data_IF_741708290161
#
_entry.id   IF_741708290161
#
_cell.length_a   1.000
_cell.length_b   1.000
_cell.length_c   1.000
_cell.angle_alpha   90.00
_cell.angle_beta   90.00
_cell.angle_gamma   90.00
#
_symmetry.space_group_name_H-M   'P 1'
#
loop_
_entity.id
_entity.type
_entity.pdbx_description
1 polymer ?
#
# COMPACT_ATOMS: atom_id res chain seq x y z
N UNK A 1 10.82 -12.74 -13.90
CA UNK A 1 11.34 -12.48 -12.54
C UNK A 1 12.61 -11.82 -12.54
N UNK A 2 12.41 -10.64 -11.68
CA UNK A 2 13.49 -9.34 -11.17
C UNK A 2 14.18 -10.31 -9.93
N UNK A 3 15.01 -9.66 -9.35
CA UNK A 3 16.71 -10.78 -8.98
C UNK A 3 15.74 -10.80 -7.53
N UNK A 4 15.34 -11.83 -7.07
CA UNK A 4 14.99 -12.12 -5.85
C UNK A 4 15.74 -12.84 -4.60
N UNK A 5 16.53 -11.94 -4.45
CA UNK A 5 17.72 -11.90 -3.22
C UNK A 5 18.01 -11.19 -2.60
N UNK A 6 17.72 -11.32 -1.17
CA UNK A 6 18.22 -10.59 -0.04
C UNK A 6 17.41 -9.51 0.30
N UNK A 7 15.59 -9.26 0.44
CA UNK A 7 15.42 -7.71 0.73
C UNK A 7 15.78 -7.40 2.33
N UNK A 8 16.22 -8.51 3.27
CA UNK A 8 16.39 -8.68 4.69
C UNK A 8 17.38 -7.91 5.63
N UNK A 9 18.39 -7.93 4.49
CA UNK A 9 19.42 -7.50 4.86
C UNK A 9 19.68 -5.58 4.70
N UNK A 10 18.28 -5.36 3.51
CA UNK A 10 18.86 -3.73 2.76
C UNK A 10 17.66 -2.82 3.46
N UNK A 11 16.80 -3.38 4.45
CA UNK A 11 16.04 -2.16 5.33
C UNK A 11 16.55 -2.16 6.64
N UNK A 12 16.68 -0.87 6.89
CA UNK A 12 16.46 -0.80 8.51
C UNK A 12 15.57 -1.27 10.03
N UNK A 13 14.35 -1.45 9.11
CA UNK A 13 12.70 -1.60 9.91
C UNK A 13 11.92 -2.06 8.63
N UNK A 14 10.91 -2.71 9.13
CA UNK A 14 9.29 -2.89 8.70
C UNK A 14 8.86 -1.44 8.16
N UNK A 15 9.13 -1.03 8.69
CA UNK A 15 8.22 0.41 8.01
C UNK A 15 9.04 1.13 6.99
N UNK A 16 10.69 1.57 6.91
CA UNK A 16 11.04 1.74 5.88
C UNK A 16 11.04 0.92 5.08
N UNK A 17 11.13 -0.86 4.92
CA UNK A 17 10.92 -1.24 4.04
C UNK A 17 9.18 -1.45 3.20
N UNK A 18 8.33 -1.25 4.03
CA UNK A 18 6.90 -1.16 3.45
C UNK A 18 7.00 0.18 2.43
N UNK A 19 7.26 1.05 3.44
CA UNK A 19 7.10 2.83 3.25
C UNK A 19 7.71 2.34 1.20
N UNK A 20 9.04 2.15 1.02
CA UNK A 20 9.96 1.89 -0.26
C UNK A 20 9.17 0.91 -0.85
N UNK A 21 8.25 0.09 -0.75
CA UNK A 21 7.39 -1.38 -1.14
C UNK A 21 6.61 -0.36 -1.74
N UNK A 22 5.60 0.64 -0.95
CA UNK A 22 4.53 1.32 -1.50
C UNK A 22 4.71 2.31 -2.42
N UNK A 23 5.75 2.91 -2.37
CA UNK A 23 5.96 4.12 -2.96
C UNK A 23 6.54 3.47 -4.44
N UNK A 24 7.45 2.18 -4.44
CA UNK A 24 7.80 1.97 -5.77
C UNK A 24 6.66 1.12 -6.74
N UNK A 25 5.90 0.52 -5.74
CA UNK A 25 4.86 -0.21 -6.44
C UNK A 25 3.64 0.33 -7.35
N UNK A 26 3.42 1.70 -6.88
CA UNK A 26 2.67 3.04 -6.98
C UNK A 26 2.73 3.04 -8.28
N UNK A 27 4.55 3.69 -8.29
CA UNK A 27 5.16 4.72 -9.19
C UNK A 27 5.16 3.38 -10.28
N UNK A 28 5.61 2.14 -10.32
CA UNK A 28 5.72 1.14 -11.56
C UNK A 28 4.21 1.22 -12.10
N UNK A 29 2.62 1.12 -11.58
CA UNK A 29 1.66 1.12 -11.82
C UNK A 29 0.63 1.73 -12.48
N UNK A 30 0.95 3.37 -11.28
CA UNK A 30 0.26 4.51 -11.59
C UNK A 30 0.70 5.36 -12.70
N UNK A 31 0.49 6.14 -13.35
CA UNK A 31 0.58 6.53 -14.70
C UNK A 31 0.22 8.57 -14.36
N UNK A 32 -0.95 8.42 -13.53
CA UNK A 32 -1.98 9.79 -12.76
C UNK A 32 -2.72 9.42 -12.11
N UNK A 33 -3.10 9.84 -11.48
CA UNK A 33 -3.79 10.34 -10.20
C UNK A 33 -4.42 11.38 -9.44
N UNK A 34 -5.71 11.05 -9.11
CA UNK A 34 -6.45 12.39 -8.18
C UNK A 34 -6.97 11.44 -7.14
N UNK A 35 -6.48 12.17 -5.88
CA UNK A 35 -6.64 12.66 -4.68
C UNK A 35 -8.11 12.65 -4.28
N UNK A 36 -8.07 11.77 -3.10
CA UNK A 36 -10.07 12.29 -2.45
C UNK A 36 -9.55 13.61 -1.61
N UNK A 37 -10.80 14.70 -1.47
CA UNK A 37 -10.74 15.88 -1.01
C UNK A 37 -10.54 15.78 0.33
N UNK A 38 -10.51 14.82 1.24
CA UNK A 38 -9.67 14.54 2.39
C UNK A 38 -8.91 14.29 2.57
N UNK A 39 -7.59 13.98 1.79
CA UNK A 39 -6.59 13.98 1.62
C UNK A 39 -5.74 14.88 1.48
N UNK A 40 -6.12 15.43 -0.08
CA UNK A 40 -5.81 17.08 -0.33
C UNK A 40 -5.93 17.91 0.85
N UNK A 41 -7.01 18.18 1.39
CA UNK A 41 -7.05 19.02 2.77
C UNK A 41 -6.04 18.91 3.49
N UNK A 42 -6.19 17.33 4.13
CA UNK A 42 -4.89 16.93 5.07
C UNK A 42 -3.82 17.62 4.71
N UNK A 43 -3.43 17.39 3.48
CA UNK A 43 -1.84 17.70 2.74
C UNK A 43 -1.79 18.94 2.89
N UNK A 44 -2.63 19.92 2.26
CA UNK A 44 -2.42 21.27 2.12
C UNK A 44 -2.48 22.06 3.49
N UNK A 45 -3.33 21.19 4.85
CA UNK A 45 -3.07 22.16 6.32
C UNK A 45 -1.88 21.70 6.69
N UNK A 46 -1.62 20.44 6.77
CA UNK A 46 -0.28 20.44 7.18
C UNK A 46 1.21 21.29 6.65
N UNK A 47 1.04 21.45 5.37
CA UNK A 47 1.98 22.52 4.77
C UNK A 47 1.59 24.02 5.11
N UNK A 48 0.24 24.44 5.19
CA UNK A 48 0.42 25.70 6.04
C UNK A 48 0.73 25.77 7.75
N UNK A 49 0.47 24.16 8.42
CA UNK A 49 1.47 24.49 9.81
C UNK A 49 2.11 24.79 9.78
N UNK A 50 3.11 24.14 8.80
CA UNK A 50 5.15 24.03 8.25
C UNK A 50 5.05 25.50 8.38
N UNK A 51 4.68 26.44 7.36
CA UNK A 51 4.72 27.49 6.88
C UNK A 51 4.70 28.65 8.06
N UNK A 52 3.21 28.49 8.49
CA UNK A 52 2.77 29.21 9.95
C UNK A 52 3.59 28.92 11.30
N UNK A 53 4.70 28.22 10.91
CA UNK A 53 5.98 28.18 12.19
C UNK A 53 7.19 28.19 11.76
N UNK A 54 6.91 29.64 10.58
CA UNK A 54 7.80 30.31 10.25
C UNK A 54 9.75 29.54 9.36
N UNK A 55 8.98 28.49 8.89
CA UNK A 55 9.86 27.68 7.96
C UNK A 55 9.75 27.68 6.38
N UNK A 56 9.57 29.11 6.02
CA UNK A 56 8.84 29.14 4.79
C UNK A 56 10.09 28.67 3.89
N UNK A 57 11.50 28.06 4.25
CA UNK A 57 12.46 28.01 3.23
C UNK A 57 12.23 26.42 2.98
N UNK A 58 10.78 26.15 3.64
CA UNK A 58 10.85 24.19 3.42
C UNK A 58 10.76 23.98 1.71
N UNK A 59 11.25 23.62 1.36
CA UNK A 59 11.29 22.90 -0.18
C UNK A 59 10.30 21.58 0.01
N UNK A 60 8.79 21.72 -0.62
CA UNK A 60 7.64 20.81 -0.37
C UNK A 60 7.80 19.83 -1.80
N UNK A 61 7.93 18.96 -1.64
CA UNK A 61 7.83 17.75 -2.87
C UNK A 61 6.68 17.95 -3.51
N UNK A 62 5.73 18.95 -2.89
CA UNK A 62 4.17 18.66 -3.39
C UNK A 62 3.73 20.05 -3.70
N UNK A 63 3.16 19.97 -4.75
CA UNK A 63 2.43 20.78 -5.79
C UNK A 63 1.00 20.75 -6.06
N UNK A 64 -0.04 21.73 -5.55
CA UNK A 64 -1.41 21.94 -5.83
C UNK A 64 -1.58 22.96 -6.94
N UNK A 65 -2.43 22.32 -7.38
CA UNK A 65 -3.05 23.66 -8.52
C UNK A 65 -3.78 24.60 -7.83
N UNK A 66 -4.82 25.34 -8.81
CA UNK A 66 -4.73 26.72 -8.52
C UNK A 66 -6.74 25.94 -7.52
N UNK A 67 -7.25 24.95 -7.93
CA UNK A 67 -8.21 24.54 -6.82
C UNK A 67 -7.45 24.21 -5.67
N UNK A 68 -6.57 23.83 -5.61
CA UNK A 68 -6.31 23.28 -4.33
C UNK A 68 -5.84 22.04 -4.03
N UNK A 69 -5.94 21.23 -5.14
CA UNK A 69 -6.22 19.75 -5.58
C UNK A 69 -4.11 19.90 -5.61
N UNK A 70 -4.07 18.50 -5.22
CA UNK A 70 -2.68 17.85 -5.47
C UNK A 70 -2.39 17.44 -6.94
N UNK A 71 -1.74 18.45 -7.34
CA UNK A 71 -1.33 18.15 -8.88
C UNK A 71 0.06 17.36 -9.07
N UNK A 72 1.05 17.53 -7.94
CA UNK A 72 2.16 16.76 -8.15
C UNK A 72 2.72 16.45 -6.94
N UNK A 73 3.15 15.17 -6.29
CA UNK A 73 3.22 14.31 -5.14
C UNK A 73 4.72 13.33 -5.25
N UNK A 74 5.20 13.64 -4.43
CA UNK A 74 6.62 12.92 -4.50
C UNK A 74 6.09 11.30 -4.05
N UNK A 75 5.97 10.35 -4.67
CA UNK A 75 6.13 9.17 -4.09
C UNK A 75 6.79 8.10 -3.30
N UNK A 76 7.54 8.97 -2.26
CA UNK A 76 8.36 8.58 -0.98
C UNK A 76 7.20 9.14 0.07
N UNK A 77 6.22 10.41 -0.69
CA UNK A 77 5.53 11.02 0.64
C UNK A 77 4.10 9.72 0.52
N UNK A 78 3.61 9.66 -0.56
CA UNK A 78 2.71 8.56 -0.69
C UNK A 78 3.27 6.83 0.09
N UNK A 79 3.97 6.77 -0.07
CA UNK A 79 4.83 5.34 0.64
C UNK A 79 4.71 5.47 2.33
N UNK A 80 4.97 6.34 2.69
CA UNK A 80 5.19 6.58 3.64
C UNK A 80 4.11 7.26 4.55
N UNK A 81 3.11 7.73 4.08
CA UNK A 81 1.59 7.69 4.78
C UNK A 81 0.89 6.36 4.48
N UNK A 82 1.09 5.92 3.17
CA UNK A 82 0.90 4.31 3.14
C UNK A 82 1.20 3.56 4.47
N UNK A 83 2.44 3.53 4.63
CA UNK A 83 3.09 2.48 5.48
C UNK A 83 2.94 3.11 7.51
N UNK A 84 2.33 4.31 7.28
CA UNK A 84 2.29 5.08 9.02
C UNK A 84 0.32 4.32 9.15
N UNK A 85 0.03 4.67 7.86
CA UNK A 85 -1.50 4.28 8.21
C UNK A 85 -1.32 2.83 8.48
N UNK A 86 -0.15 1.83 7.84
CA UNK A 86 -0.64 0.32 7.66
C UNK A 86 -0.14 0.25 9.21
N UNK A 87 0.73 0.21 9.80
CA UNK A 87 0.84 0.64 11.31
C UNK A 87 0.23 0.75 12.18
N UNK A 88 0.05 1.48 11.90
CA UNK A 88 -1.54 1.92 13.38
C UNK A 88 -2.62 1.38 12.64
N UNK A 89 -3.05 0.94 12.05
CA UNK A 89 -4.13 -0.09 11.54
C UNK A 89 -3.96 -1.48 12.14
N UNK A 90 -3.16 -2.52 11.68
CA UNK A 90 -2.62 -3.50 11.76
C UNK A 90 -2.26 -3.90 13.07
N UNK A 91 -1.67 -2.95 14.04
CA UNK A 91 -1.45 -2.71 15.53
C UNK A 91 -3.07 -2.66 16.38
N UNK A 92 -3.52 -1.75 15.82
CA UNK A 92 -5.22 -1.69 16.52
C UNK A 92 -5.69 -2.51 15.88
N UNK A 93 -5.73 -3.85 15.33
CA UNK A 93 -6.29 -4.80 15.02
C UNK A 93 -5.93 -5.86 16.02
N UNK A 94 -5.03 -5.81 15.93
CA UNK A 94 -4.26 -6.62 17.09
C UNK A 94 -4.09 -6.15 18.49
N UNK A 95 -5.23 -5.74 18.46
CA UNK A 95 -5.45 -5.15 19.89
C UNK A 95 -3.91 -4.72 21.06
N UNK A 96 -3.44 -3.24 19.86
CA UNK A 96 -2.14 -2.31 20.03
C UNK A 96 -1.14 -3.45 20.38
N UNK A 97 -1.43 -4.23 19.89
CA UNK A 97 0.54 -5.39 19.77
C UNK A 97 1.39 -4.24 19.37
N UNK A 98 2.56 -4.41 19.95
CA UNK A 98 4.06 -4.25 19.00
C UNK A 98 3.67 -4.38 18.17
N UNK A 99 4.42 -3.83 16.80
CA UNK A 99 4.35 -4.05 15.37
C UNK A 99 5.53 -5.07 15.55
N UNK A 100 6.64 -5.17 16.26
CA UNK A 100 7.62 -6.08 16.36
C UNK A 100 7.29 -7.61 16.88
N UNK A 101 6.20 -7.83 17.64
CA UNK A 101 5.79 -8.74 17.86
C UNK A 101 4.61 -9.54 16.82
N UNK A 102 3.88 -8.44 16.37
CA UNK A 102 3.05 -8.89 15.37
C UNK A 102 3.47 -9.35 14.22
N UNK A 103 5.07 -8.26 13.80
CA UNK A 103 5.99 -9.11 12.73
C UNK A 103 6.27 -10.30 13.08
N UNK A 104 6.71 -10.61 14.14
CA UNK A 104 7.14 -12.56 14.82
C UNK A 104 6.34 -13.43 14.52
N UNK A 105 5.03 -13.05 15.11
CA UNK A 105 4.17 -13.88 14.74
C UNK A 105 4.03 -14.36 13.27
N UNK A 106 3.82 -13.23 12.52
CA UNK A 106 3.70 -13.51 10.82
C UNK A 106 4.63 -14.73 10.31
N UNK A 107 5.91 -14.12 11.03
CA UNK A 107 7.23 -15.21 10.68
C UNK A 107 7.10 -16.55 11.67
N UNK A 108 6.82 -16.62 12.61
CA UNK A 108 6.87 -17.96 13.15
C UNK A 108 5.88 -18.62 14.11
N UNK A 109 4.56 -17.85 13.53
CA UNK A 109 3.35 -18.83 14.49
C UNK A 109 2.90 -19.75 12.73
N UNK A 110 2.11 -20.32 13.50
CA UNK A 110 0.79 -21.07 12.50
C UNK A 110 0.59 -20.67 11.03
N UNK A 111 0.45 -21.79 10.85
CA UNK A 111 -0.07 -21.57 9.13
C UNK A 111 -1.49 -20.53 9.23
N UNK A 112 -2.59 -21.16 10.18
CA UNK A 112 -3.53 -20.33 10.55
C UNK A 112 -3.37 -18.66 10.51
N UNK A 113 -2.18 -18.20 11.44
CA UNK A 113 -1.78 -17.28 11.60
C UNK A 113 -0.94 -16.39 10.54
N UNK A 114 -0.61 -16.89 9.85
CA UNK A 114 0.36 -16.25 8.29
C UNK A 114 -1.19 -15.72 7.90
N UNK A 115 -2.46 -16.64 7.50
CA UNK A 115 -3.13 -16.57 6.49
C UNK A 115 -3.87 -15.17 7.12
N UNK A 116 -4.35 -15.58 8.20
CA UNK A 116 -4.99 -14.17 8.99
C UNK A 116 -4.10 -13.12 9.02
N UNK A 117 -2.87 -12.84 9.21
CA UNK A 117 -1.91 -11.58 8.83
C UNK A 117 -1.97 -11.53 7.47
N UNK A 118 -1.89 -12.35 6.33
CA UNK A 118 -2.15 -11.61 5.31
C UNK A 118 -3.74 -10.90 4.52
N UNK A 119 -4.18 -11.72 4.78
CA UNK A 119 -6.07 -11.24 4.75
C UNK A 119 -5.96 -10.34 5.33
N UNK A 120 -5.63 -9.56 6.81
CA UNK A 120 -5.90 -8.40 7.46
C UNK A 120 -5.01 -7.04 6.57
N UNK A 121 -4.01 -7.40 6.60
CA UNK A 121 -2.45 -6.63 5.58
C UNK A 121 -2.96 -6.22 4.38
N UNK A 122 -4.01 -7.31 3.44
CA UNK A 122 -3.83 -6.89 2.32
C UNK A 122 -5.90 -5.55 2.61
N UNK A 123 -6.54 -6.55 3.54
CA UNK A 123 -7.57 -5.34 3.59
C UNK A 123 -7.57 -3.75 4.32
N UNK A 124 -6.22 -3.47 4.97
CA UNK A 124 -5.62 -2.82 5.44
C UNK A 124 -5.57 -1.87 4.62
N UNK A 125 -4.42 -2.17 3.26
CA UNK A 125 -3.83 -1.78 2.32
C UNK A 125 -4.64 -1.41 1.38
N UNK A 126 -5.85 -2.15 0.80
CA UNK A 126 -6.91 -1.90 0.16
C UNK A 126 -7.83 -0.77 0.25
N UNK A 127 -8.48 -0.47 1.52
CA UNK A 127 -8.60 0.19 2.61
C UNK A 127 -8.16 1.85 2.46
N UNK A 128 -6.66 2.09 2.45
CA UNK A 128 -5.61 2.64 2.39
C UNK A 128 -5.60 3.19 1.31
N UNK A 129 -5.84 2.29 0.20
CA UNK A 129 -5.50 3.13 -1.18
C UNK A 129 -6.72 3.48 -1.33
N UNK A 130 -7.94 2.70 -1.12
CA UNK A 130 -9.10 3.56 -1.46
C UNK A 130 -9.47 4.98 -1.09
N UNK A 131 -9.45 5.39 -0.07
CA UNK A 131 -9.14 6.21 0.91
C UNK A 131 -8.38 7.18 0.39
N UNK A 132 -7.39 6.71 -0.35
CA UNK A 132 -6.21 7.98 -0.88
C UNK A 132 -6.32 8.74 -2.54
N UNK A 133 -6.96 7.71 -3.24
CA UNK A 133 -7.32 8.07 -4.21
C UNK A 133 -9.00 8.07 -4.63
N UNK A 134 -9.02 9.07 -5.96
CA UNK A 134 -10.75 9.04 -6.29
C UNK A 134 -10.33 8.36 -7.33
N UNK A 135 -9.55 8.95 -7.87
CA UNK A 135 -9.14 7.98 -9.71
C UNK A 135 -7.54 8.11 -10.00
N UNK A 136 -7.35 6.88 -10.52
CA UNK A 136 -6.58 6.30 -11.21
C UNK A 136 -6.35 5.78 -12.33
N UNK A 137 -5.34 6.40 -12.98
CA UNK A 137 -4.95 5.88 -14.59
C UNK A 137 -3.81 4.98 -14.43
N UNK A 138 -3.75 3.97 -14.82
CA UNK A 138 -2.49 2.95 -14.83
C UNK A 138 -2.16 2.56 -15.98
N UNK A 139 -0.75 1.79 -15.82
CA UNK A 139 -0.35 1.13 -17.07
C UNK A 139 -1.14 0.30 -17.69
N UNK A 140 -1.62 -0.31 -19.04
CA UNK A 140 -2.66 -1.02 -19.19
C UNK A 140 -2.16 -2.47 -19.67
N UNK A 141 -0.78 -2.70 -19.46
CA UNK A 141 0.02 -3.73 -20.28
C UNK A 141 0.24 -4.62 -18.90
N UNK A 142 0.63 -4.29 -17.84
CA UNK A 142 0.68 -4.22 -16.45
C UNK A 142 -1.06 -4.42 -15.59
N UNK A 143 -1.35 -4.11 -15.99
CA UNK A 143 -3.28 -4.48 -15.65
C UNK A 143 -3.92 -5.52 -16.15
N UNK A 144 -3.51 -5.57 -17.72
CA UNK A 144 -3.70 -6.99 -18.32
C UNK A 144 -2.75 -7.95 -17.87
N UNK A 145 -1.63 -7.88 -17.32
CA UNK A 145 -0.22 -9.12 -16.77
C UNK A 145 -0.99 -9.39 -15.93
N UNK A 146 -1.23 -8.57 -14.58
CA UNK A 146 -1.09 -9.05 -13.20
C UNK A 146 -3.00 -9.20 -13.02
N UNK A 147 -4.09 -9.13 -13.57
CA UNK A 147 -5.28 -9.55 -14.00
C UNK A 147 -5.22 -11.07 -14.24
N UNK A 148 -3.85 -11.16 -15.07
CA UNK A 148 -4.11 -12.70 -15.87
C UNK A 148 -3.62 -13.35 -14.53
N UNK A 149 -2.05 -13.24 -13.71
CA UNK A 149 -1.58 -13.84 -12.80
C UNK A 149 -2.00 -13.83 -11.96
N UNK A 150 -3.06 -13.00 -11.28
CA UNK A 150 -3.61 -13.10 -10.13
C UNK A 150 -5.76 -13.58 -10.36
N UNK A 151 -5.77 -14.21 -11.33
CA UNK A 151 -6.63 -14.34 -11.55
C UNK A 151 -8.05 -13.77 -11.68
N UNK A 152 -8.41 -12.91 -12.06
CA UNK A 152 -8.82 -11.21 -11.84
C UNK A 152 -9.81 -10.98 -13.28
N UNK A 153 -9.65 -12.01 -14.33
CA UNK A 153 -10.12 -11.68 -15.48
C UNK A 153 -11.65 -11.41 -15.31
N UNK A 154 -12.16 -12.72 -14.15
CA UNK A 154 -13.62 -12.19 -14.02
C UNK A 154 -14.14 -11.64 -12.88
N UNK A 155 -13.27 -10.36 -12.25
CA UNK A 155 -13.60 -9.91 -11.21
C UNK A 155 -13.81 -8.70 -11.42
N UNK A 156 -15.69 -8.84 -10.85
CA UNK A 156 -16.88 -8.13 -11.55
C UNK A 156 -16.74 -6.24 -10.80
N UNK A 157 -16.23 -6.21 -9.83
CA UNK A 157 -15.44 -5.30 -9.02
C UNK A 157 -14.67 -4.47 -9.93
N UNK A 158 -15.34 -3.50 -10.19
CA UNK A 158 -14.34 -2.49 -11.61
C UNK A 158 -12.90 -1.89 -11.29
N UNK A 159 -12.65 -2.14 -9.79
CA UNK A 159 -11.24 -1.55 -9.34
C UNK A 159 -10.10 -1.75 -9.10
N UNK A 160 -9.34 -2.23 -11.02
CA UNK A 160 -8.56 -2.74 -10.85
C UNK A 160 -7.07 -2.53 -10.72
N UNK A 161 -7.64 -0.71 -10.51
CA UNK A 161 -6.56 0.13 -9.92
C UNK A 161 -5.88 0.15 -8.62
N UNK A 162 -7.16 -0.19 -7.45
CA UNK A 162 -6.74 -0.23 -6.57
C UNK A 162 -6.25 -1.59 -5.91
N UNK A 163 -6.57 -2.92 -6.72
CA UNK A 163 -6.24 -3.88 -6.03
C UNK A 163 -5.21 -4.86 -6.94
N UNK A 164 -4.82 -4.01 -7.90
CA UNK A 164 -3.36 -4.65 -8.30
C UNK A 164 -2.62 -4.10 -7.29
N UNK A 165 -2.10 -2.96 -7.40
CA UNK A 165 -1.30 -2.15 -6.12
C UNK A 165 -1.35 -2.58 -5.26
N UNK A 166 -2.33 -3.13 -4.28
CA UNK A 166 -2.93 -3.90 -3.19
C UNK A 166 -1.59 -5.38 -3.31
N UNK A 167 -2.30 -5.96 -4.30
CA UNK A 167 -1.38 -7.33 -4.24
C UNK A 167 -0.08 -7.20 -4.53
N UNK A 168 0.48 -6.71 -5.41
CA UNK A 168 2.12 -6.18 -6.06
C UNK A 168 2.74 -5.81 -4.34
N UNK A 169 2.10 -5.23 -3.55
CA UNK A 169 2.71 -4.83 -2.02
C UNK A 169 2.72 -5.87 -0.72
N UNK A 170 1.65 -6.63 -1.32
CA UNK A 170 1.44 -7.48 -0.61
C UNK A 170 2.80 -8.91 -0.75
N UNK A 171 2.63 -8.76 -2.44
CA UNK A 171 3.91 -9.80 -2.72
C UNK A 171 5.10 -9.39 -2.00
N UNK A 172 5.54 -7.94 -1.64
CA UNK A 172 6.94 -7.98 -1.25
C UNK A 172 6.98 -7.93 0.51
N UNK A 173 5.77 -7.61 1.31
CA UNK A 173 5.46 -8.00 2.43
C UNK A 173 5.52 -9.36 2.38
N UNK A 174 4.82 -10.17 1.75
CA UNK A 174 5.31 -11.74 2.05
C UNK A 174 6.53 -12.64 1.91
N UNK A 175 7.40 -11.90 0.89
CA UNK A 175 8.77 -12.00 0.33
C UNK A 175 9.63 -11.41 1.60
N UNK A 176 8.84 -10.53 2.41
CA UNK A 176 9.92 -9.65 3.05
C UNK A 176 9.99 -10.60 4.56
N UNK A 177 8.68 -11.12 4.76
CA UNK A 177 8.58 -11.91 5.88
C UNK A 177 8.80 -13.48 5.59
N UNK A 178 9.47 -14.12 4.44
CA UNK A 178 9.25 -15.30 3.90
C UNK A 178 7.93 -16.31 4.07
N UNK A 179 6.95 -15.21 4.03
CA UNK A 179 5.70 -15.62 4.16
C UNK A 179 5.47 -16.99 2.50
N UNK A 180 5.72 -17.95 3.01
CA UNK A 180 4.85 -18.56 1.58
C UNK A 180 3.48 -18.38 0.37
N UNK A 181 4.23 -18.57 -0.70
CA UNK A 181 3.75 -17.87 -1.65
C UNK A 181 1.85 -18.32 -1.93
N UNK A 182 1.83 -20.15 -1.38
CA UNK A 182 0.56 -20.69 -1.74
C UNK A 182 -0.50 -19.67 -0.30
N UNK A 183 -0.07 -19.39 0.68
CA UNK A 183 -0.16 -18.75 1.42
C UNK A 183 -1.60 -17.27 1.07
N UNK A 184 -0.21 -16.81 0.11
CA UNK A 184 -0.81 -15.64 -0.40
C UNK A 184 -1.79 -15.75 -1.53
N UNK A 185 -1.63 -16.38 -2.70
CA UNK A 185 -2.41 -17.26 -3.20
C UNK A 185 -3.62 -17.60 -3.02
N UNK A 186 -3.81 -18.09 -1.49
CA UNK A 186 -5.17 -18.53 -0.76
C UNK A 186 -6.35 -17.16 -0.24
N UNK A 187 -5.25 -16.65 0.01
CA UNK A 187 -5.71 -15.59 0.78
C UNK A 187 -6.62 -14.64 -0.38
N UNK A 188 -5.62 -14.29 -1.93
CA UNK A 188 -6.19 -13.24 -2.89
C UNK A 188 -7.48 -14.36 -3.19
N UNK A 189 -7.86 -15.56 -3.69
CA UNK A 189 -8.66 -16.29 -3.67
C UNK A 189 -10.16 -16.14 -3.04
N UNK A 190 -9.51 -16.26 -1.47
CA UNK A 190 -10.52 -15.70 -0.76
C UNK A 190 -11.04 -14.78 -0.73
N UNK A 191 -10.68 -13.35 -0.93
CA UNK A 191 -10.17 -11.89 -1.24
C UNK A 191 -11.49 -12.19 -2.39
N UNK A 192 -11.07 -12.58 -3.43
CA UNK A 192 -11.80 -12.18 -4.56
C UNK A 192 -13.01 -12.90 -5.03
N UNK A 193 -13.11 -14.57 -3.99
CA UNK A 193 -14.31 -14.95 -3.70
C UNK A 193 -15.37 -14.86 -2.66
N UNK A 194 -15.04 -14.09 -1.83
CA UNK A 194 -16.04 -13.37 -0.91
C UNK A 194 -16.71 -11.44 -1.34
N UNK A 195 -15.69 -11.03 -2.69
CA UNK A 195 -16.11 -10.34 -3.03
C UNK A 195 -16.88 -10.50 -4.68
N UNK A 196 -16.93 -11.52 -5.22
CA UNK A 196 -17.96 -12.21 -6.26
C UNK A 196 -19.39 -12.41 -6.34
N UNK A 197 -20.00 -12.02 -5.03
CA UNK A 197 -21.24 -11.87 -4.61
C UNK A 197 -21.52 -10.56 -3.93
#
# INVERSE_FOLDING_TARGET
>A
MRDRKHLDKTYKSFNQFLSIACARELEYFILDSKFTSAFNYRMKKMIDEVREKGKDDVEFSIIFNTEGEIALIDADIIGNFISNNYIISIQKYYKDAPLKKIITEAINGSEKSKRDFVAISCSILYKTLENLYKDIKYKKESAIKYSIQYGLQNYKRRDLSIIIPTLLIMEDICEYLSIEENILRDSINMMISWRKI
#
